data_IF_745973826420
#
_entry.id   IF_745973826420
#
_cell.length_a   1.000
_cell.length_b   1.000
_cell.length_c   1.000
_cell.angle_alpha   90.00
_cell.angle_beta   90.00
_cell.angle_gamma   90.00
#
_symmetry.space_group_name_H-M   'P 1'
#
loop_
_entity.id
_entity.type
_entity.pdbx_description
1 polymer ?
#
# COMPACT_ATOMS: atom_id res chain seq x y z
N UNK A 1 22.40 -16.98 -7.86
CA UNK A 1 22.05 -15.67 -7.46
C UNK A 1 20.60 -16.05 -6.80
N UNK A 2 20.57 -15.97 -5.52
CA UNK A 2 18.87 -16.31 -4.58
C UNK A 2 17.63 -16.62 -5.35
N UNK A 3 17.39 -16.84 -5.84
CA UNK A 3 16.03 -17.00 -6.26
C UNK A 3 14.99 -17.26 -5.27
N UNK A 4 15.53 -16.27 -4.11
CA UNK A 4 13.98 -15.98 -3.30
C UNK A 4 13.24 -15.80 -3.66
N UNK A 5 11.81 -16.21 -3.75
CA UNK A 5 10.53 -16.02 -3.71
C UNK A 5 10.25 -14.62 -3.53
N UNK A 6 10.25 -13.30 -4.60
CA UNK A 6 9.78 -12.21 -4.38
C UNK A 6 8.36 -11.83 -4.76
N UNK A 7 7.76 -11.84 -3.63
CA UNK A 7 6.48 -10.96 -3.81
C UNK A 7 6.14 -9.91 -3.78
N UNK A 8 4.82 -10.01 -4.02
CA UNK A 8 4.59 -8.18 -4.48
C UNK A 8 2.91 -8.11 -3.66
N UNK A 9 2.79 -7.18 -3.12
CA UNK A 9 1.49 -6.92 -2.49
C UNK A 9 1.03 -5.55 -2.94
N UNK A 10 -0.39 -5.53 -3.61
CA UNK A 10 -0.98 -4.01 -3.89
C UNK A 10 -2.10 -3.61 -3.29
N UNK A 11 -2.26 -2.88 -2.36
CA UNK A 11 -3.78 -2.82 -1.90
C UNK A 11 -4.44 -3.64 -1.01
N UNK A 12 -3.06 -4.54 -0.60
CA UNK A 12 -3.68 -5.68 0.49
C UNK A 12 -3.50 -7.40 -0.41
N UNK A 13 -3.47 -7.35 -1.92
CA UNK A 13 -3.76 -7.74 -2.52
C UNK A 13 -2.25 -8.90 -2.94
N UNK A 14 -1.72 -9.95 -2.68
CA UNK A 14 -0.65 -10.72 -2.93
C UNK A 14 -0.96 -10.83 -4.80
N UNK A 15 0.40 -10.19 -5.82
CA UNK A 15 0.22 -10.67 -7.09
C UNK A 15 0.79 -11.84 -7.08
N UNK A 16 0.54 -11.95 -8.49
CA UNK A 16 1.11 -13.37 -9.28
C UNK A 16 2.37 -13.39 -9.15
N UNK A 17 3.10 -14.20 -8.74
CA UNK A 17 4.51 -14.40 -9.27
C UNK A 17 5.56 -14.10 -10.13
N UNK A 18 4.72 -14.04 -11.40
CA UNK A 18 5.12 -13.41 -12.26
C UNK A 18 5.21 -12.01 -12.65
N UNK A 19 3.85 -11.26 -12.51
CA UNK A 19 3.71 -10.04 -12.20
C UNK A 19 4.57 -9.48 -11.02
N UNK A 20 4.78 -10.33 -9.73
CA UNK A 20 5.81 -10.02 -8.68
C UNK A 20 7.47 -9.57 -9.11
N UNK A 21 7.37 -10.85 -9.88
CA UNK A 21 9.14 -10.89 -10.65
C UNK A 21 9.37 -9.78 -11.23
N UNK A 22 8.03 -9.46 -12.35
CA UNK A 22 8.18 -8.10 -13.21
C UNK A 22 8.26 -6.85 -12.40
N UNK A 23 7.55 -6.67 -11.50
CA UNK A 23 7.52 -5.34 -10.60
C UNK A 23 9.09 -5.30 -10.17
N UNK A 24 9.56 -6.21 -9.47
CA UNK A 24 10.89 -6.59 -8.45
C UNK A 24 12.04 -6.24 -9.73
N UNK A 25 11.72 -6.57 -10.63
CA UNK A 25 13.02 -6.26 -11.92
C UNK A 25 12.87 -5.05 -12.37
N UNK A 26 11.70 -4.15 -12.08
CA UNK A 26 12.12 -2.72 -12.97
C UNK A 26 11.99 -1.83 -11.73
N UNK A 27 11.81 -2.20 -10.44
CA UNK A 27 12.67 -1.45 -9.17
C UNK A 27 13.81 -1.95 -8.88
N UNK A 28 14.52 -3.03 -9.46
CA UNK A 28 15.94 -3.03 -9.16
C UNK A 28 16.50 -2.22 -10.39
N UNK A 29 16.27 -2.36 -11.45
CA UNK A 29 16.46 -1.06 -12.29
C UNK A 29 16.39 0.26 -12.41
N UNK A 30 15.06 0.63 -11.46
CA UNK A 30 15.45 2.36 -11.14
C UNK A 30 16.07 2.54 -9.52
N UNK A 31 16.36 1.40 -9.05
CA UNK A 31 17.58 1.46 -8.00
C UNK A 31 18.62 1.34 -8.65
N UNK A 32 18.90 1.59 -9.81
CA UNK A 32 20.21 1.16 -9.71
C UNK A 32 20.76 2.94 -10.56
N UNK A 33 19.86 3.17 -11.12
CA UNK A 33 19.53 4.66 -11.86
C UNK A 33 19.70 5.60 -10.42
N UNK A 34 18.37 5.24 -9.82
CA UNK A 34 18.05 6.01 -8.59
C UNK A 34 17.92 5.53 -7.58
N UNK A 35 18.98 5.20 -6.93
CA UNK A 35 19.39 4.91 -5.74
C UNK A 35 18.83 5.32 -4.39
N UNK A 36 17.31 4.70 -3.68
CA UNK A 36 17.60 4.85 -2.51
C UNK A 36 15.86 6.04 -3.14
N UNK A 37 15.68 5.95 -3.89
CA UNK A 37 14.42 6.81 -5.00
C UNK A 37 12.65 5.97 -4.60
N UNK A 38 12.42 5.47 -3.38
CA UNK A 38 11.24 4.87 -3.82
C UNK A 38 9.85 5.79 -4.17
N UNK A 39 10.04 6.98 -3.67
CA UNK A 39 9.19 7.70 -4.42
C UNK A 39 8.59 8.20 -5.55
N UNK A 40 9.91 8.38 -6.14
CA UNK A 40 9.89 8.24 -7.58
C UNK A 40 9.36 7.00 -8.32
N UNK A 41 9.74 6.20 -7.58
CA UNK A 41 9.11 4.34 -8.37
C UNK A 41 7.77 4.53 -8.34
N UNK A 42 7.48 4.61 -7.24
CA UNK A 42 6.12 4.45 -6.83
C UNK A 42 5.02 5.71 -7.57
N UNK A 43 5.45 6.96 -7.99
CA UNK A 43 4.88 8.06 -8.98
C UNK A 43 5.02 7.37 -10.26
N UNK A 44 6.03 7.12 -10.79
CA UNK A 44 5.82 6.54 -11.80
C UNK A 44 5.29 5.02 -12.51
N UNK A 45 5.06 3.73 -11.63
CA UNK A 45 4.19 3.10 -11.88
C UNK A 45 3.51 3.22 -11.43
N UNK A 46 2.54 4.38 -10.82
CA UNK A 46 1.56 4.72 -10.83
C UNK A 46 0.78 4.79 -8.84
N UNK A 47 1.66 4.18 -8.15
CA UNK A 47 1.08 3.83 -6.63
C UNK A 47 1.37 5.26 -5.87
N UNK A 48 0.76 5.27 -4.63
CA UNK A 48 1.11 6.36 -4.13
C UNK A 48 2.11 5.95 -2.81
N UNK A 49 2.42 4.67 -2.71
CA UNK A 49 3.38 4.64 -2.18
C UNK A 49 4.25 3.48 -2.30
N UNK A 50 5.45 2.98 -2.06
CA UNK A 50 6.13 1.16 -2.55
C UNK A 50 7.12 1.49 -1.41
N UNK A 51 7.09 0.25 -1.29
CA UNK A 51 8.48 0.08 0.15
C UNK A 51 8.70 -1.36 0.06
N UNK A 52 9.91 -2.04 0.10
CA UNK A 52 10.20 -2.76 0.53
C UNK A 52 10.02 -3.39 2.06
N UNK A 53 9.38 -4.36 2.43
CA UNK A 53 9.53 -4.97 3.37
C UNK A 53 10.23 -6.51 3.24
N UNK A 54 9.93 -7.02 4.79
CA UNK A 54 10.35 -8.45 5.42
C UNK A 54 9.55 -9.28 5.68
N UNK A 55 8.46 -10.12 5.04
CA UNK A 55 7.26 -11.11 5.37
C UNK A 55 7.74 -12.57 5.86
N UNK A 56 7.72 -13.03 7.07
CA UNK A 56 8.22 -14.63 7.19
C UNK A 56 9.30 -14.93 6.77
N UNK A 57 10.45 -13.95 6.94
CA UNK A 57 11.63 -14.43 6.14
C UNK A 57 12.30 -13.80 4.31
N UNK A 58 10.87 -13.75 3.85
CA UNK A 58 10.87 -12.96 2.16
C UNK A 58 10.95 -11.91 2.16
N UNK A 59 11.42 -11.17 1.04
CA UNK A 59 11.11 -9.60 0.33
C UNK A 59 9.97 -9.78 0.02
N UNK A 60 9.69 -8.50 0.22
CA UNK A 60 8.21 -8.14 0.17
C UNK A 60 8.13 -6.91 -0.54
N UNK A 61 7.22 -7.02 -1.84
CA UNK A 61 7.56 -4.88 -2.06
C UNK A 61 5.89 -4.68 -1.70
N UNK A 62 5.99 -3.76 -1.01
CA UNK A 62 4.05 -3.50 -0.67
C UNK A 62 3.95 -2.22 -1.30
N UNK A 63 3.07 -2.15 -2.14
CA UNK A 63 2.72 -1.09 -2.95
C UNK A 63 1.27 -0.52 -2.99
N UNK A 64 0.75 0.37 -2.75
CA UNK A 64 -0.44 0.66 -2.60
C UNK A 64 -1.38 1.80 -3.61
N UNK A 65 -2.14 2.04 -4.78
CA UNK A 65 -2.49 2.75 -5.93
C UNK A 65 -4.61 2.89 -5.10
N UNK A 66 -4.99 2.35 -4.82
CA UNK A 66 -6.22 3.08 -4.18
C UNK A 66 -6.07 4.00 -3.02
N UNK A 67 -5.56 4.08 -1.73
CA UNK A 67 -5.16 4.91 -0.55
C UNK A 67 -4.07 5.65 -0.41
N UNK A 68 -4.12 6.79 -0.33
CA UNK A 68 -3.09 7.43 -0.33
C UNK A 68 -2.88 6.89 1.67
N UNK A 69 -1.70 6.24 1.79
CA UNK A 69 -0.99 5.52 2.73
C UNK A 69 -1.71 6.87 4.16
N UNK A 70 -2.89 6.41 4.79
CA UNK A 70 -3.50 7.10 5.52
C UNK A 70 -2.60 7.56 6.77
N UNK A 71 -2.17 8.70 6.50
CA UNK A 71 -0.79 8.55 7.45
C UNK A 71 -1.57 8.75 9.09
N UNK A 72 -1.24 7.69 9.63
CA UNK A 72 -1.46 7.35 11.05
C UNK A 72 -2.49 7.92 11.97
N UNK A 73 -3.30 7.63 11.34
CA UNK A 73 -4.73 8.11 11.81
C UNK A 73 -4.75 7.49 13.42
N UNK A 74 -4.64 8.09 14.29
CA UNK A 74 -4.96 7.48 15.87
C UNK A 74 -6.16 6.77 16.01
N UNK A 75 -5.83 5.30 16.22
CA UNK A 75 -7.39 4.62 16.90
C UNK A 75 -8.26 5.42 17.66
N UNK A 76 -8.80 6.33 17.44
CA UNK A 76 -9.94 6.63 18.04
C UNK A 76 -11.52 7.09 16.94
N UNK A 77 -12.38 6.44 17.09
CA UNK A 77 -13.13 6.98 16.26
C UNK A 77 -13.74 6.31 15.38
N UNK A 78 -13.65 5.21 14.99
CA UNK A 78 -14.47 4.35 13.99
C UNK A 78 -15.60 3.42 15.65
N UNK A 79 -16.53 4.70 15.20
CA UNK A 79 -17.85 4.53 16.26
C UNK A 79 -19.08 4.64 15.14
N UNK A 80 -19.33 3.71 14.47
CA UNK A 80 -20.80 3.76 13.63
C UNK A 80 -21.62 4.41 13.02
N UNK A 81 -22.53 3.77 12.22
CA UNK A 81 -23.38 4.77 11.01
C UNK A 81 -24.99 4.81 12.12
N UNK A 82 -25.10 5.90 11.72
CA UNK A 82 -26.66 6.45 11.30
C UNK A 82 -27.89 5.04 11.56
N UNK A 83 -29.08 6.02 12.23
CA UNK A 83 -30.77 6.24 12.21
C UNK A 83 -30.82 7.58 12.59
N UNK A 84 -31.12 8.22 11.75
CA UNK A 84 -32.66 7.85 11.03
C UNK A 84 -33.66 8.77 11.75
N UNK A 85 -34.53 9.95 11.47
CA UNK A 85 -35.86 10.32 11.57
C UNK A 85 -35.84 10.85 12.88
N UNK A 86 -36.84 11.88 13.19
CA UNK A 86 -37.48 12.51 14.03
C UNK A 86 -37.78 13.59 14.70
N UNK A 87 -37.56 15.15 13.86
CA UNK A 87 -39.32 15.09 14.55
C UNK A 87 -39.22 16.21 15.50
N UNK A 88 -39.64 17.15 16.00
CA UNK A 88 -40.71 17.55 16.91
C UNK A 88 -40.29 18.54 18.44
N UNK A 89 -39.96 19.90 18.27
CA UNK A 89 -40.75 20.82 19.27
C UNK A 89 -39.93 20.80 20.38
N UNK A 90 -39.91 22.18 20.75
CA UNK A 90 -38.83 22.20 22.46
C UNK A 90 -39.69 22.46 23.23
N UNK A 91 -38.72 23.16 24.40
CA UNK A 91 -39.28 24.41 25.73
C UNK A 91 -39.81 23.55 26.97
N UNK A 92 -38.49 23.44 27.32
CA UNK A 92 -39.34 24.21 29.13
C UNK A 92 -37.85 24.45 29.83
#
# INVERSE_FOLDING_TARGET
MSSGALEVVVDGVKLPDEEARAMWARFSAWMDEHKGDLAGFAAREGFVSVKPAMSGGRPVLVASVREAQVAYANAREIGAPKGARGAGKPKR
#
